data_IF_179115717657
#
_entry.id   IF_179115717657
#
_cell.length_a   1.000
_cell.length_b   1.000
_cell.length_c   1.000
_cell.angle_alpha   90.00
_cell.angle_beta   90.00
_cell.angle_gamma   90.00
#
_symmetry.space_group_name_H-M   'P 1'
#
loop_
_entity.id
_entity.type
_entity.pdbx_description
1 polymer ?
#
# COMPACT_ATOMS: atom_id res chain seq x y z
N UNK A 1 -7.18 12.77 6.56
CA UNK A 1 -5.51 12.52 6.43
C UNK A 1 -5.06 11.32 6.58
N UNK A 2 -4.99 10.51 5.88
CA UNK A 2 -4.39 8.85 5.62
C UNK A 2 -2.77 8.86 6.12
N UNK A 3 -2.68 7.93 7.33
CA UNK A 3 -1.11 8.04 7.89
C UNK A 3 -1.00 6.83 8.18
N UNK A 4 0.12 6.02 8.05
CA UNK A 4 0.75 4.79 8.61
C UNK A 4 1.99 4.89 9.49
N UNK A 5 2.76 6.24 9.67
CA UNK A 5 3.53 6.61 10.52
C UNK A 5 3.57 7.73 11.08
N UNK A 6 4.13 8.19 11.93
CA UNK A 6 4.12 9.48 12.80
C UNK A 6 5.51 9.84 13.16
N UNK A 7 5.91 10.83 13.75
CA UNK A 7 7.28 11.22 14.75
C UNK A 7 6.97 10.27 16.10
N UNK A 8 5.23 10.04 16.30
CA UNK A 8 5.42 9.58 17.68
C UNK A 8 4.82 7.97 17.65
N UNK A 9 5.06 7.57 16.65
CA UNK A 9 4.92 6.25 16.37
C UNK A 9 6.39 5.26 16.40
N UNK A 10 5.71 3.49 16.13
CA UNK A 10 7.32 3.11 15.76
C UNK A 10 7.26 3.20 14.16
N UNK A 11 8.13 2.98 13.46
CA UNK A 11 8.37 2.98 11.87
C UNK A 11 7.42 2.19 11.51
N UNK A 12 7.15 2.39 10.81
CA UNK A 12 5.49 1.38 9.78
C UNK A 12 6.13 0.03 9.39
N UNK A 13 7.65 0.15 8.86
CA UNK A 13 8.12 -1.01 8.18
C UNK A 13 8.51 -2.52 9.50
N UNK A 14 9.13 -1.98 10.61
CA UNK A 14 9.57 -2.33 12.01
C UNK A 14 8.09 -2.87 12.82
N UNK A 15 6.88 -1.78 12.66
CA UNK A 15 5.63 -2.61 13.12
C UNK A 15 4.89 -3.87 12.11
N UNK A 16 4.69 -3.57 11.06
CA UNK A 16 4.83 -4.58 9.75
C UNK A 16 5.81 -5.76 9.58
N UNK A 17 6.90 -5.51 10.03
CA UNK A 17 7.44 -6.72 10.03
C UNK A 17 7.28 -7.83 11.40
N UNK A 18 6.20 -7.03 12.36
CA UNK A 18 6.08 -8.64 13.17
C UNK A 18 6.87 -8.30 14.42
N UNK A 19 7.96 -7.50 14.54
CA UNK A 19 8.82 -7.63 15.23
C UNK A 19 7.96 -6.97 17.07
N UNK A 20 7.71 -8.05 17.68
CA UNK A 20 7.17 -8.22 19.36
C UNK A 20 8.50 -7.60 20.02
N UNK A 21 8.00 -6.03 20.07
CA UNK A 21 8.94 -5.50 21.14
C UNK A 21 7.85 -6.06 22.34
N UNK A 22 8.56 -7.07 22.81
CA UNK A 22 8.08 -7.53 24.43
C UNK A 22 7.99 -6.15 25.21
N UNK A 23 7.32 -6.10 26.47
CA UNK A 23 7.74 -4.84 27.34
C UNK A 23 8.85 -4.18 27.64
N UNK A 24 8.46 -2.53 26.90
CA UNK A 24 9.52 -1.94 26.27
C UNK A 24 10.69 -1.69 26.76
N UNK A 25 11.58 -2.21 25.72
CA UNK A 25 12.97 -2.49 26.20
C UNK A 25 13.55 -1.38 26.57
N UNK A 26 15.12 -1.12 27.20
CA UNK A 26 15.62 0.06 28.10
C UNK A 26 16.12 0.76 26.73
N UNK A 27 16.04 1.88 26.75
CA UNK A 27 16.44 2.84 25.42
C UNK A 27 17.66 2.37 25.23
N UNK A 28 18.78 2.29 26.02
CA UNK A 28 19.74 1.77 24.87
C UNK A 28 20.09 0.41 24.28
N UNK A 29 19.16 -0.38 24.56
CA UNK A 29 18.61 -1.66 23.95
C UNK A 29 18.23 -1.33 22.56
N UNK A 30 17.12 -0.23 22.74
CA UNK A 30 16.18 0.11 21.27
C UNK A 30 16.77 0.52 20.33
N UNK A 31 18.29 1.24 20.67
CA UNK A 31 19.69 1.83 20.00
C UNK A 31 20.27 0.86 19.30
N UNK A 32 20.11 -0.29 19.54
CA UNK A 32 20.90 -1.70 18.90
C UNK A 32 20.06 -2.73 18.36
N UNK A 33 18.62 -2.26 18.62
CA UNK A 33 17.91 -3.50 18.08
C UNK A 33 17.50 -3.09 16.67
N UNK A 34 18.16 -4.35 15.22
CA UNK A 34 17.97 -4.18 13.83
C UNK A 34 17.11 -5.40 13.61
N UNK A 35 16.11 -5.23 12.52
CA UNK A 35 15.61 -6.23 11.89
C UNK A 35 16.20 -7.05 10.86
N UNK A 36 15.99 -8.20 11.31
CA UNK A 36 16.47 -9.47 10.70
C UNK A 36 16.72 -9.77 8.97
N UNK A 37 16.77 -10.48 8.37
CA UNK A 37 16.69 -9.96 6.84
C UNK A 37 15.38 -10.87 6.46
N UNK A 38 14.91 -11.70 6.85
CA UNK A 38 13.39 -12.28 7.40
C UNK A 38 12.45 -11.41 7.96
N UNK A 39 12.99 -10.63 8.70
CA UNK A 39 11.91 -9.67 9.42
C UNK A 39 11.78 -8.56 7.70
N UNK A 40 12.71 -7.98 7.41
CA UNK A 40 13.14 -6.89 6.34
C UNK A 40 11.76 -7.42 4.99
N UNK A 41 12.23 -8.63 4.69
CA UNK A 41 11.17 -8.72 3.25
C UNK A 41 10.10 -8.94 3.80
N UNK A 42 9.96 -9.39 5.46
CA UNK A 42 8.26 -9.60 5.55
C UNK A 42 7.73 -7.71 5.64
N UNK A 43 8.50 -6.90 6.61
CA UNK A 43 7.92 -5.56 6.52
C UNK A 43 8.28 -5.39 5.21
N UNK A 44 8.46 -5.18 3.81
CA UNK A 44 8.59 -4.70 2.76
C UNK A 44 7.40 -5.39 1.85
N UNK A 45 7.31 -6.32 1.99
CA UNK A 45 5.51 -7.05 1.51
C UNK A 45 4.69 -6.33 1.95
N UNK A 46 4.38 -6.11 3.35
CA UNK A 46 3.50 -5.63 4.13
C UNK A 46 3.60 -4.18 3.84
N UNK A 47 4.23 -3.24 3.88
CA UNK A 47 4.27 -2.17 3.41
C UNK A 47 3.98 -1.57 2.46
N UNK A 48 4.25 -2.50 1.51
CA UNK A 48 3.68 -2.20 -0.15
C UNK A 48 2.12 -1.95 -0.01
N UNK A 49 1.47 -3.75 0.40
CA UNK A 49 0.30 -3.69 0.85
C UNK A 49 -0.61 -2.18 1.34
N UNK A 50 0.16 -1.94 2.64
CA UNK A 50 -0.66 -1.08 3.54
C UNK A 50 -0.54 0.49 2.79
N UNK A 51 0.56 0.45 1.61
CA UNK A 51 0.72 1.70 1.24
C UNK A 51 -0.33 2.11 -0.08
N UNK A 52 -0.39 1.01 -0.79
CA UNK A 52 -1.70 0.53 -1.74
C UNK A 52 -2.77 1.29 -1.33
N UNK A 53 -3.05 0.81 -0.43
CA UNK A 53 -4.40 0.68 0.54
C UNK A 53 -4.57 2.80 0.81
N UNK A 54 -3.34 3.40 1.54
CA UNK A 54 -2.74 4.42 1.96
C UNK A 54 -3.03 5.36 0.69
N UNK A 55 -2.51 5.19 -0.21
CA UNK A 55 -2.85 5.83 -1.82
C UNK A 55 -3.83 5.58 -2.78
N UNK A 56 -4.89 4.65 -2.07
CA UNK A 56 -5.95 4.68 -2.97
C UNK A 56 -7.40 4.69 -1.86
N UNK A 57 -7.33 4.60 -1.10
CA UNK A 57 -8.54 5.20 -0.31
C UNK A 57 -8.78 6.79 -0.45
N UNK A 58 -9.84 7.24 -0.43
CA UNK A 58 -10.68 8.52 0.25
C UNK A 58 -9.54 9.33 0.86
N UNK A 59 -9.60 10.53 0.90
CA UNK A 59 -8.57 11.50 1.95
C UNK A 59 -7.35 12.04 1.32
N UNK A 60 -6.70 12.48 2.11
CA UNK A 60 -4.99 12.84 1.53
C UNK A 60 -3.78 11.55 2.12
N UNK A 61 -3.19 11.24 1.54
CA UNK A 61 -1.89 10.32 2.03
C UNK A 61 -1.21 11.47 2.55
N UNK A 62 -0.51 11.01 3.79
CA UNK A 62 0.94 11.32 4.04
C UNK A 62 1.94 10.13 4.33
N UNK A 63 2.83 10.43 3.75
CA UNK A 63 4.20 9.60 4.01
C UNK A 63 4.73 10.42 5.22
N UNK A 64 5.38 9.17 6.18
CA UNK A 64 6.15 9.67 7.20
C UNK A 64 7.33 9.97 6.31
N UNK A 65 8.53 10.51 6.43
CA UNK A 65 9.97 10.80 5.96
C UNK A 65 10.47 9.30 6.01
N UNK A 66 11.04 8.64 5.39
CA UNK A 66 12.20 7.47 5.41
C UNK A 66 11.00 6.59 5.37
N UNK A 67 9.60 6.43 5.26
CA UNK A 67 9.05 5.27 4.79
C UNK A 67 9.36 4.59 3.65
N UNK A 68 9.02 5.67 2.95
CA UNK A 68 9.78 5.44 1.36
C UNK A 68 11.03 5.02 1.19
N UNK A 69 11.83 5.30 1.67
CA UNK A 69 13.35 4.76 1.46
C UNK A 69 13.92 3.41 3.33
N UNK A 70 12.46 2.64 3.17
CA UNK A 70 12.46 1.88 4.37
C UNK A 70 13.40 1.88 5.73
N UNK A 71 13.16 3.20 6.19
CA UNK A 71 14.16 3.36 7.47
C UNK A 71 13.16 2.64 8.39
N UNK A 72 14.10 1.72 9.28
CA UNK A 72 13.57 1.10 10.94
C UNK A 72 13.89 1.49 12.07
N UNK A 73 13.05 2.02 12.97
CA UNK A 73 13.06 2.26 13.85
C UNK A 73 11.92 1.73 14.93
N UNK A 74 12.56 1.99 16.27
CA UNK A 74 11.32 1.93 16.98
C UNK A 74 10.81 3.13 18.02
N UNK A 75 10.28 3.68 19.16
CA UNK A 75 9.27 4.28 19.85
C UNK A 75 11.11 5.67 19.75
N UNK A 76 10.07 6.57 19.82
CA UNK A 76 11.37 7.85 20.39
C UNK A 76 12.62 7.99 21.14
N UNK A 77 13.31 8.24 20.66
CA UNK A 77 13.68 9.04 19.48
C UNK A 77 14.39 8.40 17.97
N UNK A 78 14.19 6.54 18.94
CA UNK A 78 14.81 6.31 17.19
C UNK A 78 14.18 5.98 16.05
N UNK A 79 12.50 5.90 16.35
CA UNK A 79 12.05 6.59 14.88
C UNK A 79 12.36 7.52 14.30
N UNK A 80 13.25 8.65 14.62
CA UNK A 80 13.54 9.93 14.42
C UNK A 80 15.12 10.10 13.44
N UNK A 81 15.55 8.79 13.08
CA UNK A 81 16.57 8.79 12.73
C UNK A 81 16.70 9.59 11.18
N UNK A 82 18.09 10.00 10.72
CA UNK A 82 18.34 10.99 9.83
C UNK A 82 17.67 9.78 8.37
N UNK A 83 17.59 10.55 7.40
CA UNK A 83 17.58 10.10 5.68
C UNK A 83 17.63 9.33 5.43
N UNK A 84 18.35 7.91 5.28
CA UNK A 84 19.69 7.14 4.50
C UNK A 84 20.03 7.53 3.12
N UNK A 85 20.53 8.90 2.64
CA UNK A 85 20.99 9.83 1.74
C UNK A 85 21.84 8.59 0.79
N UNK A 86 21.96 8.05 -0.18
CA UNK A 86 22.26 7.00 -1.11
C UNK A 86 22.32 5.36 -0.82
N UNK A 87 21.89 5.03 -0.15
CA UNK A 87 21.37 4.25 1.12
C UNK A 87 19.80 3.89 1.13
N UNK A 88 18.93 4.49 0.45
CA UNK A 88 17.63 4.13 0.49
C UNK A 88 17.37 2.37 -0.13
N UNK A 89 16.50 1.66 0.58
CA UNK A 89 15.87 0.66 -0.04
C UNK A 89 14.88 1.09 -1.39
N UNK A 90 16.04 0.48 -2.41
CA UNK A 90 15.63 1.05 -3.99
C UNK A 90 14.75 0.37 -4.34
N UNK A 91 13.97 -0.63 -3.84
CA UNK A 91 12.28 -1.59 -4.11
C UNK A 91 11.46 -0.89 -3.60
N UNK A 92 11.42 -0.05 -2.17
CA UNK A 92 10.54 0.59 -1.47
C UNK A 92 10.54 1.65 -2.56
N UNK A 93 11.57 2.33 -2.60
CA UNK A 93 11.47 3.97 -3.25
C UNK A 93 10.93 3.91 -4.97
N UNK A 94 10.94 2.70 -5.29
CA UNK A 94 10.90 2.52 -6.93
C UNK A 94 9.01 2.33 -6.49
N UNK A 95 8.82 1.49 -5.48
CA UNK A 95 7.61 1.40 -5.52
C UNK A 95 6.66 2.78 -4.99
N UNK A 96 6.88 3.33 -3.90
CA UNK A 96 6.19 4.62 -3.36
C UNK A 96 6.29 5.41 -4.49
N UNK A 97 7.62 5.70 -5.66
CA UNK A 97 7.27 6.14 -6.80
C UNK A 97 6.26 6.49 -7.62
N UNK A 98 6.09 4.89 -7.97
CA UNK A 98 4.88 4.17 -8.78
C UNK A 98 3.54 4.65 -8.49
N UNK A 99 3.02 4.42 -7.10
CA UNK A 99 1.89 4.66 -6.36
C UNK A 99 1.47 5.75 -6.04
N UNK A 100 2.67 6.95 -6.17
CA UNK A 100 2.27 8.11 -5.55
C UNK A 100 2.17 8.48 -7.50
N UNK A 101 2.48 8.75 -8.29
CA UNK A 101 2.84 8.87 -9.80
C UNK A 101 0.79 7.84 -9.87
N UNK A 102 0.82 6.97 -9.31
CA UNK A 102 -0.65 6.48 -10.24
C UNK A 102 -1.34 7.61 -9.56
N UNK A 103 -1.35 7.76 -8.61
CA UNK A 103 -2.67 8.52 -7.56
C UNK A 103 -2.73 10.43 -7.87
N UNK A 104 -1.15 11.07 -8.16
CA UNK A 104 -1.21 12.32 -8.93
C UNK A 104 -1.82 12.28 -10.34
N UNK A 105 -1.66 11.20 -11.38
CA UNK A 105 -2.29 11.00 -12.32
C UNK A 105 -3.63 10.32 -12.85
N UNK A 106 -4.30 10.61 -11.96
CA UNK A 106 -5.95 9.38 -11.59
C UNK A 106 -6.68 10.64 -11.06
N UNK A 107 -7.42 11.76 -12.00
CA UNK A 107 -8.31 12.21 -11.08
C UNK A 107 -9.52 11.44 -9.99
N UNK A 108 -9.90 10.35 -10.55
CA UNK A 108 -11.08 9.24 -9.83
C UNK A 108 -10.22 8.91 -8.43
N UNK A 109 -8.92 9.52 -8.19
CA UNK A 109 -8.62 9.48 -6.53
C UNK A 109 -8.60 10.81 -5.64
N UNK A 110 -8.86 11.95 -6.64
CA UNK A 110 -9.25 13.27 -6.11
C UNK A 110 -10.42 13.44 -6.04
N UNK A 111 -11.70 13.18 -7.14
CA UNK A 111 -12.86 13.82 -7.18
C UNK A 111 -13.83 12.18 -7.10
N UNK A 112 -13.52 11.01 -7.00
CA UNK A 112 -14.21 9.88 -7.08
C UNK A 112 -15.00 9.22 -6.07
N UNK A 113 -16.22 9.21 -6.19
CA UNK A 113 -16.70 8.17 -5.15
C UNK A 113 -16.14 6.82 -4.76
N UNK A 114 -16.38 6.27 -3.72
CA UNK A 114 -16.14 4.81 -2.88
C UNK A 114 -17.12 4.14 -2.68
N UNK A 115 -16.81 2.92 -2.89
CA UNK A 115 -17.65 1.98 -2.38
C UNK A 115 -16.70 0.31 -2.26
N UNK A 116 -17.10 -0.43 -0.83
CA UNK A 116 -16.54 -1.58 -1.24
C UNK A 116 -17.11 -2.33 -1.75
N UNK A 117 -16.42 -3.26 -2.45
CA UNK A 117 -17.04 -4.39 -3.35
C UNK A 117 -17.12 -6.20 -2.09
N UNK A 118 -15.71 -6.27 -1.73
CA UNK A 118 -15.59 -7.31 -0.31
C UNK A 118 -15.01 -6.77 0.51
N UNK A 119 -15.48 -7.53 1.99
CA UNK A 119 -14.29 -7.56 2.91
C UNK A 119 -14.72 -8.26 4.10
N UNK A 120 -13.83 -9.42 4.34
CA UNK A 120 -13.95 -10.50 5.16
C UNK A 120 -12.54 -11.03 5.45
N UNK A 121 -12.46 -12.22 6.41
CA UNK A 121 -11.30 -13.15 6.18
C UNK A 121 -9.69 -12.37 5.71
N UNK A 122 -10.09 -11.50 6.07
CA UNK A 122 -8.12 -10.91 5.90
C UNK A 122 -8.55 -10.26 4.31
N UNK A 123 -9.85 -10.13 3.64
CA UNK A 123 -9.52 -10.11 1.97
C UNK A 123 -10.20 -8.54 1.90
N UNK A 124 -9.75 -7.32 1.38
CA UNK A 124 -10.30 -6.47 1.29
C UNK A 124 -10.23 -5.88 -0.52
N UNK A 125 -11.57 -5.85 -0.89
CA UNK A 125 -11.66 -4.80 -2.21
C UNK A 125 -12.46 -3.83 -1.99
N UNK A 126 -12.46 -2.75 -2.94
CA UNK A 126 -12.87 -1.44 -2.99
C UNK A 126 -12.71 -0.82 -4.31
N UNK A 127 -13.36 0.01 -4.88
CA UNK A 127 -13.48 0.80 -6.16
C UNK A 127 -13.75 2.33 -5.54
N UNK A 128 -12.21 2.92 -6.71
CA UNK A 128 -12.90 4.14 -6.61
C UNK A 128 -12.97 4.13 -8.04
N UNK A 129 -14.63 4.96 -8.28
CA UNK A 129 -15.41 5.59 -9.79
C UNK A 129 -15.52 6.81 -9.66
N UNK A 130 -16.05 6.99 -10.74
CA UNK A 130 -16.52 8.25 -11.56
C UNK A 130 -17.94 8.18 -12.26
N UNK A 131 -19.07 9.04 -11.65
CA UNK A 131 -20.48 8.83 -12.56
C UNK A 131 -20.29 10.06 -13.32
N UNK A 132 -19.68 11.14 -13.45
CA UNK A 132 -19.48 11.88 -14.54
C UNK A 132 -18.36 12.34 -15.76
N UNK A 133 -18.37 10.42 -15.90
CA UNK A 133 -16.94 10.24 -16.96
C UNK A 133 -18.07 10.31 -18.26
N UNK A 134 -17.97 11.46 -19.38
CA UNK A 134 -18.46 11.04 -20.78
C UNK A 134 -17.43 9.86 -21.13
N UNK A 135 -18.33 9.09 -21.88
CA UNK A 135 -17.92 7.56 -22.56
C UNK A 135 -16.70 7.97 -23.37
N UNK A 136 -16.34 8.43 -23.58
CA UNK A 136 -15.75 8.86 -25.08
C UNK A 136 -14.17 10.00 -24.24
N UNK A 137 -14.26 9.73 -22.78
CA UNK A 137 -13.68 10.86 -22.09
C UNK A 137 -12.13 10.05 -21.77
N UNK A 138 -11.17 10.81 -21.98
CA UNK A 138 -9.16 9.39 -21.38
C UNK A 138 -9.53 9.48 -19.75
N UNK A 139 -10.97 9.94 -19.25
CA UNK A 139 -10.95 9.99 -18.13
C UNK A 139 -11.16 8.66 -17.45
N UNK A 140 -10.56 8.10 -16.33
CA UNK A 140 -10.57 7.43 -15.97
C UNK A 140 -11.75 6.90 -14.86
N UNK A 141 -12.59 5.76 -15.06
CA UNK A 141 -13.95 5.90 -14.97
C UNK A 141 -14.14 4.99 -13.58
N UNK A 142 -13.17 3.63 -13.47
CA UNK A 142 -12.91 3.05 -12.08
C UNK A 142 -11.84 2.35 -12.29
N UNK A 143 -11.69 2.18 -10.85
CA UNK A 143 -10.34 1.57 -10.47
C UNK A 143 -10.19 0.98 -9.05
N UNK A 144 -10.50 -0.38 -8.90
CA UNK A 144 -10.38 -1.37 -7.75
C UNK A 144 -8.96 -1.37 -7.40
N UNK A 145 -9.17 -0.95 -6.46
CA UNK A 145 -7.59 -2.17 -4.96
C UNK A 145 -8.23 -3.17 -4.40
N UNK A 146 -7.78 -4.32 -4.52
CA UNK A 146 -8.17 -5.07 -3.87
C UNK A 146 -6.64 -5.71 -3.15
N UNK A 147 -6.72 -6.28 -1.89
CA UNK A 147 -5.77 -6.94 -1.06
C UNK A 147 -5.77 -8.33 -0.36
N UNK A 148 -5.01 -9.11 -0.46
CA UNK A 148 -5.50 -10.56 0.43
C UNK A 148 -4.78 -10.42 1.58
N UNK A 149 -4.57 -10.41 2.51
CA UNK A 149 -3.95 -10.33 4.35
C UNK A 149 -4.61 -11.85 4.54
N UNK A 150 -4.94 -12.68 4.22
CA UNK A 150 -5.94 -13.44 4.82
C UNK A 150 -4.33 -14.81 4.59
N UNK A 151 -5.23 -15.88 4.89
CA UNK A 151 -4.61 -17.27 4.91
C UNK A 151 -5.37 -18.33 3.60
N UNK A 152 -6.08 -17.50 3.10
CA UNK A 152 -6.25 -18.43 2.15
C UNK A 152 -6.94 -17.40 0.72
N UNK A 153 -6.88 -18.10 -0.63
CA UNK A 153 -7.41 -17.74 -1.63
C UNK A 153 -8.51 -17.02 -1.80
N UNK A 154 -8.85 -15.85 -2.94
CA UNK A 154 -10.07 -15.11 -2.74
C UNK A 154 -10.11 -15.18 -4.39
N UNK A 155 -11.14 -14.90 -4.80
CA UNK A 155 -11.89 -14.96 -5.93
C UNK A 155 -12.20 -13.31 -6.42
N UNK A 156 -11.97 -12.59 -7.04
CA UNK A 156 -12.57 -11.02 -7.21
C UNK A 156 -13.05 -11.20 -9.24
N UNK A 157 -15.03 -11.42 -9.14
CA UNK A 157 -15.09 -11.69 -10.23
C UNK A 157 -15.50 -9.82 -10.99
N UNK A 158 -14.69 -10.07 -11.79
CA UNK A 158 -15.23 -8.35 -12.75
C UNK A 158 -15.75 -8.74 -13.84
N UNK A 159 -16.28 -7.78 -14.45
CA UNK A 159 -17.28 -6.96 -15.65
C UNK A 159 -16.55 -6.67 -16.50
N UNK A 160 -16.13 -6.80 -17.64
CA UNK A 160 -15.47 -6.37 -18.77
C UNK A 160 -13.97 -5.88 -18.23
N UNK A 161 -13.23 -5.85 -19.49
CA UNK A 161 -11.66 -5.69 -19.77
C UNK A 161 -11.48 -4.63 -18.42
N UNK A 162 -9.40 -5.61 -17.32
CA UNK A 162 -9.09 -4.22 -16.78
C UNK A 162 -7.59 -4.86 -17.06
N UNK A 163 -7.11 -3.83 -16.73
CA UNK A 163 -5.53 -3.89 -16.52
C UNK A 163 -5.10 -3.42 -15.31
N UNK A 164 -4.74 -4.18 -14.91
CA UNK A 164 -3.50 -4.37 -13.16
C UNK A 164 -2.45 -3.23 -13.36
N UNK A 165 -2.52 -2.49 -12.70
CA UNK A 165 -1.39 -1.30 -13.22
C UNK A 165 -0.07 -1.50 -12.33
N UNK A 166 0.04 -3.00 -11.03
CA UNK A 166 1.07 -2.96 -10.40
C UNK A 166 1.88 -3.85 -11.31
N UNK A 167 1.23 -5.08 -12.30
CA UNK A 167 1.87 -5.62 -13.31
C UNK A 167 1.61 -5.90 -14.63
N UNK A 168 0.46 -4.71 -15.33
CA UNK A 168 0.44 -4.42 -16.71
C UNK A 168 -0.15 -5.28 -17.53
N UNK A 169 -0.64 -6.64 -16.48
CA UNK A 169 -1.61 -7.89 -17.03
C UNK A 169 -2.71 -6.93 -17.68
N UNK A 170 -3.79 -8.06 -18.16
CA UNK A 170 -5.05 -7.39 -18.39
C UNK A 170 -5.82 -8.70 -17.78
N UNK A 171 -6.70 -8.56 -17.31
CA UNK A 171 -7.86 -9.45 -16.88
C UNK A 171 -9.13 -9.51 -17.03
N UNK A 172 -9.83 -10.46 -17.62
CA UNK A 172 -11.17 -10.72 -17.71
C UNK A 172 -12.00 -11.49 -17.20
N UNK A 173 -13.05 -11.36 -16.23
CA UNK A 173 -13.96 -12.68 -15.78
C UNK A 173 -13.72 -12.75 -14.34
N UNK A 174 -11.82 -12.91 -14.41
CA UNK A 174 -11.81 -12.79 -12.28
C UNK A 174 -10.54 -13.55 -12.34
N UNK A 175 -9.65 -12.43 -11.50
CA UNK A 175 -9.03 -11.82 -10.43
C UNK A 175 -8.68 -12.87 -9.45
N UNK A 176 -7.72 -13.94 -9.09
CA UNK A 176 -7.54 -14.14 -8.10
C UNK A 176 -6.22 -13.93 -7.45
N UNK A 177 -6.92 -13.61 -6.44
CA UNK A 177 -5.55 -13.24 -4.99
C UNK A 177 -5.01 -14.30 -3.93
N UNK A 178 -3.88 -14.64 -4.71
CA UNK A 178 -3.13 -15.32 -2.97
C UNK A 178 -3.45 -14.53 -1.80
N UNK A 179 -2.86 -15.50 -0.36
CA UNK A 179 -2.20 -14.86 0.51
C UNK A 179 -1.20 -14.05 0.03
N UNK A 180 -1.18 -12.60 0.65
CA UNK A 180 0.07 -11.84 0.10
C UNK A 180 -0.49 -10.96 -0.98
N UNK A 181 -1.82 -11.12 -1.58
CA UNK A 181 -1.57 -10.81 -3.26
C UNK A 181 -1.99 -9.23 -3.11
N UNK A 182 -1.84 -8.51 -3.60
CA UNK A 182 -2.30 -7.12 -4.28
C UNK A 182 -2.50 -7.16 -5.65
N UNK A 183 -3.64 -6.28 -6.03
CA UNK A 183 -3.84 -5.80 -7.46
C UNK A 183 -4.26 -4.52 -7.24
N UNK A 184 -4.36 -3.66 -8.27
CA UNK A 184 -4.76 -2.56 -8.65
C UNK A 184 -5.14 -2.36 -10.03
N UNK A 185 -5.95 -2.39 -10.39
CA UNK A 185 -7.63 -2.54 -11.35
C UNK A 185 -8.20 -1.28 -11.95
N UNK A 186 -7.54 -1.15 -13.06
CA UNK A 186 -7.65 0.29 -13.95
C UNK A 186 -9.12 -0.45 -15.03
N UNK A 187 -10.00 -0.07 -14.88
CA UNK A 187 -11.12 -0.65 -16.15
C UNK A 187 -10.64 0.11 -17.63
N UNK A 188 -10.47 -1.09 -18.55
CA UNK A 188 -10.31 -0.18 -19.67
C UNK A 188 -11.21 -0.03 -20.33
N UNK A 189 -10.97 1.48 -21.52
CA UNK A 189 -11.91 1.69 -22.23
C UNK A 189 -12.04 0.66 -23.25
N UNK A 190 -13.23 0.33 -23.61
CA UNK A 190 -13.61 -0.61 -24.73
C UNK A 190 -12.96 -0.09 -26.22
#
# INVERSE_FOLDING_TARGET
MNVLGTHDSVRIITALAGVELGADPPRDMQSQIHMSKEEWALGIERLKTASLIQMTLPGVPCIYYGDEAGVEGYKDPFNRTCYPWGHENEELLGWYKKITHLRTTRDVYQRGGYRTIMAGDGFYAFERFREDCEPDSDAVASVITAVNCGAHEHHLALEGHWTDLLTELTHDGTVTLRPGGAVLLEKSSE
#
